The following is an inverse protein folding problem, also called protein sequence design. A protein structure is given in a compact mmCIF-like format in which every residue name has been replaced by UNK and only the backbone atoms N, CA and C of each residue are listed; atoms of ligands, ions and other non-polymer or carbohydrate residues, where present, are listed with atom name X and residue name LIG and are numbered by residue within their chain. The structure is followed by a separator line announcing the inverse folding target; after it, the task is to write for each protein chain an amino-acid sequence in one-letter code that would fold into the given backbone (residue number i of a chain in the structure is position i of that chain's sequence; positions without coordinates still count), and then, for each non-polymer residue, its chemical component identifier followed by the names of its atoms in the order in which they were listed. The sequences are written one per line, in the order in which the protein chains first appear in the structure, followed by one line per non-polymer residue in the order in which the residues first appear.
data_IF_797020033689
#
_entry.id   IF_797020033689
#
_cell.length_a   1.000
_cell.length_b   1.000
_cell.length_c   1.000
_cell.angle_alpha   90.00
_cell.angle_beta   90.00
_cell.angle_gamma   90.00
#
_symmetry.space_group_name_H-M   'P 1'
#
loop_
_entity.id
_entity.type
_entity.pdbx_description
1 polymer ?
#
# COMPACT_ATOMS: atom_id res chain seq x y z
N UNK A 1 20.65 5.04 17.92
CA UNK A 1 21.51 3.75 17.03
C UNK A 1 20.38 2.50 16.98
N UNK A 2 19.36 2.57 17.27
CA UNK A 2 18.65 1.19 17.48
C UNK A 2 17.42 0.81 16.12
N UNK A 3 17.23 2.39 16.01
CA UNK A 3 16.01 2.66 14.70
C UNK A 3 17.12 2.30 13.87
N UNK A 4 18.02 2.83 13.10
CA UNK A 4 18.28 2.37 12.05
C UNK A 4 19.25 0.86 11.64
N UNK A 5 19.95 0.48 12.88
CA UNK A 5 19.68 -0.82 12.98
C UNK A 5 18.31 -1.52 12.67
N UNK A 6 17.24 -1.09 13.38
CA UNK A 6 15.87 -2.02 12.59
C UNK A 6 15.22 -1.74 11.41
N UNK A 7 15.58 -0.29 10.74
CA UNK A 7 15.23 -0.41 9.39
C UNK A 7 16.17 -1.07 8.57
N UNK A 8 17.40 -1.16 8.73
CA UNK A 8 18.45 -2.31 7.84
C UNK A 8 18.14 -3.65 7.81
N UNK A 9 17.62 -4.29 8.89
CA UNK A 9 16.79 -5.60 9.22
C UNK A 9 15.46 -5.48 8.55
N UNK A 10 14.69 -4.54 8.57
CA UNK A 10 13.53 -4.76 7.70
C UNK A 10 13.26 -4.61 6.45
N UNK A 11 14.49 -3.42 5.92
CA UNK A 11 14.92 -3.61 4.07
C UNK A 11 16.08 -4.89 3.54
N UNK A 12 16.43 -5.83 4.61
CA UNK A 12 16.87 -6.80 4.47
C UNK A 12 16.34 -8.24 4.48
N UNK A 13 14.98 -7.96 4.74
CA UNK A 13 13.85 -9.17 5.17
C UNK A 13 12.71 -8.66 3.87
N UNK A 14 12.64 -7.40 3.77
CA UNK A 14 11.67 -7.47 2.58
C UNK A 14 11.60 -6.23 1.85
N UNK A 15 13.08 -6.31 0.96
CA UNK A 15 13.66 -5.44 0.08
C UNK A 15 12.48 -4.71 -0.85
N UNK A 16 11.78 -5.64 -1.09
CA UNK A 16 10.76 -5.17 -2.37
C UNK A 16 9.68 -4.66 -2.11
N UNK A 17 9.14 -4.97 -0.59
CA UNK A 17 8.11 -4.44 0.48
C UNK A 17 8.54 -2.62 0.90
N UNK A 18 9.43 -2.97 1.20
CA UNK A 18 10.04 -1.55 1.62
C UNK A 18 10.37 -0.47 0.46
N UNK A 19 10.64 -0.52 -0.54
CA UNK A 19 10.63 -0.23 -2.23
C UNK A 19 9.15 0.47 -2.53
N UNK A 20 8.24 -0.69 -2.35
CA UNK A 20 7.04 -0.13 -2.57
C UNK A 20 6.01 0.35 -1.64
N UNK A 21 6.49 0.36 -0.33
CA UNK A 21 6.13 1.44 1.39
C UNK A 21 7.17 2.68 0.62
N UNK A 22 7.88 2.90 0.19
CA UNK A 22 8.52 4.20 0.36
C UNK A 22 7.61 4.90 -1.03
N UNK A 23 7.11 4.27 -2.07
CA UNK A 23 6.64 5.14 -2.69
C UNK A 23 5.19 5.09 -2.77
N UNK A 24 4.30 4.53 -2.17
CA UNK A 24 3.34 4.96 -1.35
C UNK A 24 3.26 5.55 -0.24
N UNK A 25 4.04 6.04 0.24
CA UNK A 25 4.36 7.32 1.40
C UNK A 25 4.05 8.29 0.78
N UNK A 26 5.39 8.36 -0.44
CA UNK A 26 5.32 9.63 -1.30
C UNK A 26 4.20 9.84 -1.91
N UNK A 27 3.31 8.96 -2.19
CA UNK A 27 1.81 8.91 -2.96
C UNK A 27 0.81 9.25 -2.07
N UNK A 28 1.23 8.99 -0.79
CA UNK A 28 0.38 9.34 0.43
C UNK A 28 0.25 11.29 0.49
N UNK A 29 1.82 11.84 0.47
CA UNK A 29 2.08 12.89 0.58
C UNK A 29 1.38 13.76 -0.59
N UNK A 30 1.30 13.65 -1.59
CA UNK A 30 0.76 13.88 -2.72
C UNK A 30 -0.71 14.02 -3.01
N UNK A 31 -1.24 12.90 -1.96
CA UNK A 31 -2.88 12.79 -1.93
C UNK A 31 -3.28 14.07 -1.34
N UNK A 32 -2.79 13.78 -0.06
CA UNK A 32 -2.75 14.92 0.84
C UNK A 32 -2.62 16.30 0.81
N UNK A 33 -1.78 16.56 -0.01
CA UNK A 33 -1.64 17.88 -0.94
C UNK A 33 -2.55 18.13 -1.57
N UNK A 34 -3.04 17.33 -2.39
CA UNK A 34 -4.35 17.38 -3.49
C UNK A 34 -5.12 17.52 -2.37
N UNK A 35 -5.60 17.21 -1.83
CA UNK A 35 -6.81 17.18 -0.79
C UNK A 35 -6.72 18.75 0.18
N UNK A 36 -5.55 19.27 0.25
CA UNK A 36 -5.65 20.46 0.94
C UNK A 36 -5.96 21.59 -0.14
N UNK A 37 -5.84 21.53 -1.56
CA UNK A 37 -6.08 22.42 -2.51
C UNK A 37 -7.89 22.58 -2.65
N UNK A 38 -8.31 23.54 -3.04
CA UNK A 38 -9.61 24.00 -3.23
C UNK A 38 -10.39 23.09 -4.71
N UNK A 39 -10.97 22.43 -4.39
CA UNK A 39 -11.63 21.37 -4.88
C UNK A 39 -12.39 21.51 -6.38
N UNK A 40 -13.12 22.75 -5.93
CA UNK A 40 -13.15 23.75 -7.29
C UNK A 40 -12.49 23.79 -8.74
N UNK A 41 -10.86 23.88 -8.17
CA UNK A 41 -9.63 24.29 -9.42
C UNK A 41 -9.07 23.00 -9.61
N UNK A 42 -9.04 21.83 -8.80
CA UNK A 42 -8.46 20.69 -8.79
C UNK A 42 -8.50 18.75 -9.38
N UNK A 43 -9.80 18.67 -9.67
CA UNK A 43 -10.54 17.79 -9.39
C UNK A 43 -9.66 16.46 -10.40
N UNK A 44 -9.39 16.72 -10.93
CA UNK A 44 -8.53 16.09 -12.05
C UNK A 44 -7.24 15.41 -11.10
N UNK A 45 -6.32 16.56 -10.69
CA UNK A 45 -5.44 16.17 -10.20
C UNK A 45 -5.44 15.54 -8.63
N UNK A 46 -6.51 15.47 -8.12
CA UNK A 46 -7.16 14.99 -6.87
C UNK A 46 -7.33 13.53 -7.30
N UNK A 47 -8.70 13.33 -8.97
CA UNK A 47 -8.09 12.37 -8.92
C UNK A 47 -7.41 11.20 -9.36
N UNK A 48 -6.27 11.89 -9.95
CA UNK A 48 -4.81 11.49 -10.27
C UNK A 48 -3.82 10.75 -9.40
N UNK A 49 -4.02 11.84 -8.42
CA UNK A 49 -3.67 11.33 -6.87
C UNK A 49 -4.05 10.52 -6.15
N UNK A 50 -5.29 10.48 -6.44
CA UNK A 50 -5.71 8.99 -5.49
C UNK A 50 -5.98 7.66 -6.53
N UNK A 51 -5.69 8.03 -7.79
CA UNK A 51 -5.51 6.51 -9.24
C UNK A 51 -3.82 6.28 -8.63
N UNK A 52 -2.92 6.61 -8.60
CA UNK A 52 -1.54 6.59 -8.19
C UNK A 52 -1.34 6.13 -6.35
N UNK A 53 -2.15 6.86 -5.73
CA UNK A 53 -2.57 6.32 -4.23
C UNK A 53 -2.57 4.58 -4.15
N UNK A 54 -3.54 4.65 -4.81
CA UNK A 54 -4.44 3.41 -4.47
C UNK A 54 -3.07 1.81 -5.52
N UNK A 55 -3.07 2.47 -6.94
CA UNK A 55 -2.02 1.78 -7.29
C UNK A 55 -0.30 1.23 -6.18
N UNK A 56 0.10 2.65 -5.72
CA UNK A 56 1.04 2.17 -4.82
C UNK A 56 0.80 1.00 -3.87
N UNK A 57 -0.35 1.28 -3.15
CA UNK A 57 -0.93 0.80 -2.05
C UNK A 57 -1.12 -0.92 -2.48
N UNK A 58 -1.66 -0.79 -3.77
CA UNK A 58 -1.59 -2.59 -4.48
C UNK A 58 -0.40 -2.77 -4.35
N UNK A 59 0.69 -2.36 -5.22
CA UNK A 59 1.60 -3.14 -5.18
C UNK A 59 2.73 -3.27 -4.05
N UNK A 60 2.52 -2.18 -2.86
CA UNK A 60 2.41 -2.67 -1.24
C UNK A 60 2.32 -3.88 -0.86
N UNK A 61 1.33 -4.02 -1.13
CA UNK A 61 0.67 -4.96 -0.90
C UNK A 61 1.11 -6.64 -1.63
N UNK A 62 1.31 -6.51 -2.66
CA UNK A 62 1.30 -7.40 -3.75
C UNK A 62 2.97 -8.26 -3.23
N UNK A 63 4.08 -6.98 -3.16
CA UNK A 63 5.11 -7.24 -2.53
C UNK A 63 5.25 -8.18 -0.78
N UNK A 64 4.68 -7.38 -0.25
CA UNK A 64 4.66 -7.74 1.22
C UNK A 64 3.71 -9.24 0.65
N UNK A 65 2.61 -9.94 0.34
CA UNK A 65 2.57 -10.90 -0.13
C UNK A 65 3.25 -11.95 -0.15
N UNK A 66 4.12 -11.48 -1.50
CA UNK A 66 4.86 -12.51 -2.07
C UNK A 66 6.20 -12.75 -0.98
N UNK A 67 6.68 -11.56 0.10
CA UNK A 67 7.90 -11.73 0.33
C UNK A 67 7.42 -12.32 1.65
N UNK A 68 6.48 -12.42 2.13
CA UNK A 68 5.98 -13.22 3.12
C UNK A 68 5.23 -14.52 3.23
N UNK A 69 5.12 -14.75 2.10
CA UNK A 69 4.22 -15.52 1.56
C UNK A 69 3.02 -15.71 2.45
N UNK A 70 1.80 -14.96 2.93
CA UNK A 70 1.26 -14.60 3.50
C UNK A 70 -0.31 -15.06 2.19
N UNK A 71 -1.52 -14.96 2.42
CA UNK A 71 -2.63 -15.56 1.57
C UNK A 71 -3.91 -15.10 2.51
N UNK A 72 -3.67 -14.99 3.41
CA UNK A 72 -4.43 -14.25 4.46
C UNK A 72 -5.10 -12.90 4.08
N UNK A 73 -5.85 -12.13 4.05
CA UNK A 73 -6.16 -10.32 3.61
C UNK A 73 -5.90 -9.79 5.11
N UNK A 74 -6.08 -10.28 5.63
CA UNK A 74 -6.34 -9.57 7.43
C UNK A 74 -5.00 -9.60 7.63
N UNK A 75 -4.04 -10.33 7.83
CA UNK A 75 -3.05 -10.89 8.08
C UNK A 75 -2.02 -10.01 7.43
N UNK A 76 -2.09 -9.80 5.85
CA UNK A 76 -0.99 -8.70 5.34
C UNK A 76 -1.70 -7.69 5.82
N UNK A 77 -2.95 -7.30 5.89
CA UNK A 77 -2.96 -5.86 6.33
C UNK A 77 -2.56 -5.83 7.48
N UNK A 78 -2.31 -6.36 8.51
CA UNK A 78 -1.84 -6.48 9.91
C UNK A 78 -0.15 -6.21 9.57
N UNK A 79 0.51 -7.15 8.78
CA UNK A 79 1.54 -6.93 8.13
C UNK A 79 2.37 -5.63 7.90
N UNK A 80 1.40 -5.46 6.84
CA UNK A 80 1.72 -4.08 6.29
C UNK A 80 1.63 -3.32 7.24
N UNK A 81 1.15 -2.70 7.84
CA UNK A 81 0.52 -1.89 9.44
C UNK A 81 1.77 -1.25 9.80
N UNK A 82 2.21 -2.67 10.43
CA UNK A 82 3.37 -2.91 11.19
C UNK A 82 4.73 -2.91 10.67
N UNK A 83 4.64 -3.09 9.11
CA UNK A 83 5.70 -2.31 8.74
C UNK A 83 5.96 -0.88 8.79
N UNK A 84 4.86 -0.59 8.13
CA UNK A 84 5.04 1.12 7.92
C UNK A 84 5.47 2.00 9.59
N UNK A 85 4.29 1.13 10.06
CA UNK A 85 4.44 1.75 11.18
C UNK A 85 6.10 1.56 12.12
N UNK A 86 6.96 0.66 11.92
CA UNK A 86 8.49 0.00 12.45
C UNK A 86 9.16 1.09 11.22
N UNK A 87 8.63 1.73 9.85
CA UNK A 87 9.15 2.87 9.36
C UNK A 87 9.54 4.37 9.37
N UNK A 88 7.69 4.44 10.09
CA UNK A 88 7.34 5.98 10.51
C UNK A 88 8.19 6.01 11.95
N UNK A 89 8.74 4.95 12.57
CA UNK A 89 9.35 5.21 13.74
C UNK A 89 10.34 6.28 13.74
N UNK A 90 11.56 5.77 12.35
CA UNK A 90 12.90 5.97 11.84
C UNK A 90 12.57 7.21 10.83
N UNK A 91 11.55 7.66 10.57
CA UNK A 91 11.53 8.98 9.41
C UNK A 91 10.29 9.65 10.01
N UNK A 92 10.55 11.01 10.70
CA UNK A 92 9.29 11.13 12.00
C UNK A 92 8.57 12.04 10.86
N UNK A 93 8.69 12.28 9.30
CA UNK A 93 8.23 13.07 8.60
C UNK A 93 6.57 12.14 7.95
N UNK A 94 6.74 10.49 8.18
CA UNK A 94 5.84 9.82 7.53
C UNK A 94 4.61 10.06 8.89
N UNK A 95 4.59 10.28 9.82
CA UNK A 95 4.04 10.28 10.71
C UNK A 95 2.50 11.55 10.28
N UNK A 96 2.62 12.21 9.54
CA UNK A 96 2.02 12.98 9.31
C UNK A 96 1.10 12.39 7.67
N UNK A 97 1.78 11.26 6.78
CA UNK A 97 0.81 11.07 6.08
C UNK A 97 0.21 9.41 6.61
N UNK A 98 0.63 8.75 7.47
CA UNK A 98 0.36 7.67 8.26
C UNK A 98 -1.61 7.62 8.24
N UNK A 99 -1.97 8.69 8.85
CA UNK A 99 -3.86 8.35 9.10
C UNK A 99 -4.11 8.09 7.67
N UNK A 100 -3.43 8.83 6.58
CA UNK A 100 -3.98 8.65 5.25
C UNK A 100 -3.94 7.59 4.30
N UNK A 101 -3.01 6.67 4.61
CA UNK A 101 -2.60 5.31 4.42
C UNK A 101 -3.54 4.37 5.35
N UNK A 102 -3.50 4.44 6.54
CA UNK A 102 -4.53 3.86 7.33
C UNK A 102 -6.40 4.04 6.85
N UNK A 103 -6.77 5.17 6.75
CA UNK A 103 -8.10 5.30 6.13
C UNK A 103 -8.68 4.64 4.87
N UNK A 104 -7.14 4.35 4.20
CA UNK A 104 -7.51 4.14 2.50
C UNK A 104 -7.15 2.49 2.87
N UNK A 105 -6.65 1.99 3.81
CA UNK A 105 -6.43 0.55 4.38
C UNK A 105 -7.78 -0.39 4.88
N UNK A 106 -8.19 0.72 5.81
CA UNK A 106 -9.54 0.69 6.37
C UNK A 106 -10.71 0.41 5.43
N UNK A 107 -10.63 1.76 4.34
CA UNK A 107 -11.49 1.47 3.28
C UNK A 107 -11.79 0.32 2.32
N UNK A 108 -10.24 0.35 2.35
CA UNK A 108 -9.97 -1.19 1.62
C UNK A 108 -10.30 -2.44 1.54
N UNK A 109 -10.29 -2.89 3.04
CA UNK A 109 -11.06 -3.77 3.87
C UNK A 109 -12.63 -4.09 3.84
N UNK A 110 -13.08 -3.21 3.94
CA UNK A 110 -14.77 -2.76 3.82
C UNK A 110 -15.15 -2.80 2.53
N UNK A 111 -14.42 -2.46 1.48
CA UNK A 111 -15.45 -1.84 0.39
C UNK A 111 -15.76 -3.32 -0.65
N UNK A 112 -15.99 -4.52 -0.65
CA UNK A 112 -15.58 -5.45 -1.89
C UNK A 112 -14.69 -5.81 -2.46
N UNK A 113 -14.37 -7.08 -3.37
CA UNK A 113 -13.35 -8.18 -3.09
C UNK A 113 -11.73 -6.97 -2.55
N UNK A 114 -11.51 -7.36 -1.65
CA UNK A 114 -10.68 -6.05 -1.01
C UNK A 114 -9.44 -6.02 -1.87
N UNK A 115 -8.88 -4.85 -2.22
CA UNK A 115 -7.68 -4.34 -2.86
C UNK A 115 -6.51 -5.13 -2.28
N UNK A 116 -6.50 -6.17 -1.31
CA UNK A 116 -5.75 -7.00 -0.30
C UNK A 116 -5.93 -8.49 -1.19
N UNK A 117 -7.52 -8.51 -1.01
CA UNK A 117 -7.68 -9.78 -2.33
C UNK A 117 -6.97 -10.37 -3.30
N UNK A 118 -7.11 -9.12 -4.28
CA UNK A 118 -6.94 -8.77 -5.35
C UNK A 118 -5.53 -9.13 -5.71
N UNK A 119 -4.40 -8.73 -4.56
CA UNK A 119 -3.03 -8.46 -4.57
C UNK A 119 -2.59 -9.80 -4.57
N UNK A 120 -3.54 -10.76 -3.27
CA UNK A 120 -3.11 -12.33 -2.74
C UNK A 120 -3.67 -12.93 -4.18
N UNK A 121 -5.01 -12.76 -4.91
CA UNK A 121 -5.82 -13.69 -6.35
C UNK A 121 -4.25 -13.66 -7.24
N UNK A 122 -3.70 -12.14 -7.51
CA UNK A 122 -2.50 -11.75 -8.49
C UNK A 122 -1.32 -12.80 -8.35
N UNK A 123 -1.14 -12.82 -7.10
CA UNK A 123 0.28 -13.42 -6.50
C UNK A 123 0.64 -14.71 -6.62
N UNK A 124 -1.11 -15.50 -6.73
CA UNK A 124 -1.44 -16.83 -6.08
C UNK A 124 -1.90 -17.33 -7.60
N UNK A 125 -2.18 -16.64 -8.75
CA UNK A 125 -2.25 -16.90 -10.10
C UNK A 125 -3.37 -18.14 -10.72
N UNK A 126 -4.99 -17.29 -9.33
CA UNK A 126 -5.87 -17.46 -10.10
C UNK A 126 -5.80 -16.82 -11.55
N UNK A 127 -5.31 -16.69 -12.56
CA UNK A 127 -6.07 -16.73 -13.78
C UNK A 127 -7.49 -16.81 -13.31
N UNK A 128 -8.43 -15.79 -13.67
CA UNK A 128 -9.70 -16.55 -13.55
C UNK A 128 -10.24 -17.26 -14.88
N UNK A 129 -10.40 -18.72 -14.82
CA UNK A 129 -10.63 -19.52 -16.11
C UNK A 129 -12.15 -18.95 -16.73
N UNK A 130 -12.37 -17.50 -16.44
CA UNK A 130 -13.40 -17.43 -17.09
C UNK A 130 -13.04 -15.86 -18.81
N UNK A 131 -11.37 -16.36 -19.47
CA UNK A 131 -11.08 -15.93 -20.29
C UNK A 131 -10.49 -16.82 -21.83
N UNK A 132 -11.02 -17.69 -21.43
CA UNK A 132 -11.49 -18.95 -22.54
C UNK A 132 -12.81 -18.82 -23.17
N UNK A 133 -12.91 -17.31 -23.97
CA UNK A 133 -14.21 -18.23 -25.02
C UNK A 133 -13.04 -17.62 -26.54
N UNK A 134 -13.35 -19.39 -26.45
CA UNK A 134 -13.33 -20.13 -27.93
C UNK A 134 -12.54 -18.79 -29.01
N UNK A 135 -11.44 -19.26 -29.63
CA UNK A 135 -11.00 -19.63 -30.99
C UNK A 135 -10.87 -21.40 -31.29
#
# INVERSE_FOLDING_TARGET
MEHLSLLAKVRKLYPATTAAGQDLVMRAADLRLCRGLPLAATPHLLTAANRRFNSALEETARCAARETNEHNPENLMKFIAGFLAKVAMVSPQWHEVFPTIIDAMYRANFATPSLFEKAIEREIGIVPDAYIIAA
#
